data_IF_086780699264
#
_entry.id   IF_086780699264
#
_cell.length_a   1.000
_cell.length_b   1.000
_cell.length_c   1.000
_cell.angle_alpha   90.00
_cell.angle_beta   90.00
_cell.angle_gamma   90.00
#
_symmetry.space_group_name_H-M   'P 1'
#
loop_
_entity.id
_entity.type
_entity.pdbx_description
1 polymer ?
#
# COMPACT_ATOMS: atom_id res chain seq x y z
N UNK A 1 -18.68 0.17 4.48
CA UNK A 1 -18.93 0.97 3.59
C UNK A 1 -19.36 -0.44 2.10
N UNK A 2 -20.43 -1.02 2.01
CA UNK A 2 -19.90 -2.69 1.51
C UNK A 2 -20.77 -1.81 -0.33
N UNK A 3 -20.05 -2.32 -1.24
CA UNK A 3 -20.17 -1.99 -2.47
C UNK A 3 -21.61 -3.34 -2.70
N UNK A 4 -22.48 -2.72 -2.70
CA UNK A 4 -23.19 -3.88 -3.18
C UNK A 4 -23.56 -4.91 -4.83
N UNK A 5 -21.54 -4.58 -5.42
CA UNK A 5 -21.65 -5.46 -6.48
C UNK A 5 -20.97 -7.03 -6.25
N UNK A 6 -21.59 -8.11 -7.18
CA UNK A 6 -20.69 -9.39 -6.75
C UNK A 6 -19.06 -9.02 -6.59
N UNK A 7 -19.12 -9.04 -5.43
CA UNK A 7 -17.61 -9.48 -5.64
C UNK A 7 -16.68 -10.75 -6.02
N UNK A 8 -16.39 -10.49 -7.25
CA UNK A 8 -15.76 -11.69 -8.15
C UNK A 8 -14.49 -12.18 -7.76
N UNK A 9 -14.11 -14.01 -7.84
CA UNK A 9 -12.54 -14.07 -7.40
C UNK A 9 -11.51 -13.49 -7.99
N UNK A 10 -10.59 -13.26 -7.72
CA UNK A 10 -9.71 -12.38 -8.08
C UNK A 10 -8.65 -12.76 -9.11
N UNK A 11 -8.94 -14.23 -9.06
CA UNK A 11 -8.46 -15.12 -9.98
C UNK A 11 -8.81 -14.82 -11.64
N UNK A 12 -10.42 -14.55 -11.96
CA UNK A 12 -11.08 -14.10 -12.82
C UNK A 12 -10.58 -12.92 -13.80
N UNK A 13 -10.13 -12.20 -12.87
CA UNK A 13 -9.71 -10.71 -13.72
C UNK A 13 -7.76 -10.90 -13.33
N UNK A 14 -7.16 -11.32 -13.27
CA UNK A 14 -5.46 -11.25 -13.82
C UNK A 14 -5.29 -11.21 -14.88
N UNK A 15 -4.35 -10.45 -15.03
CA UNK A 15 -4.05 -10.46 -16.81
C UNK A 15 -2.97 -12.10 -17.26
N UNK A 16 -2.67 -12.38 -18.37
CA UNK A 16 -1.68 -13.50 -18.45
C UNK A 16 -0.80 -12.89 -18.17
N UNK A 17 -0.46 -14.27 -17.40
CA UNK A 17 1.12 -14.70 -17.19
C UNK A 17 1.18 -13.70 -15.48
N UNK A 18 0.02 -13.51 -14.63
CA UNK A 18 -0.16 -12.90 -13.79
C UNK A 18 -0.68 -13.84 -12.65
N UNK A 19 -0.07 -14.01 -11.18
CA UNK A 19 -0.80 -14.71 -10.01
C UNK A 19 -1.03 -13.66 -9.20
N UNK A 20 -2.27 -14.04 -8.43
CA UNK A 20 -2.20 -13.70 -7.06
C UNK A 20 -2.84 -14.45 -6.12
N UNK A 21 -1.44 -14.69 -5.31
CA UNK A 21 -1.51 -15.07 -3.51
C UNK A 21 -2.14 -14.52 -2.27
N UNK A 22 -3.08 -14.76 -2.07
CA UNK A 22 -3.39 -13.69 -0.17
C UNK A 22 -2.54 -14.59 0.71
N UNK A 23 -1.82 -14.01 1.01
CA UNK A 23 -0.60 -14.26 2.22
C UNK A 23 -1.33 -13.47 3.50
N UNK A 24 -1.24 -14.37 4.54
CA UNK A 24 -1.85 -14.51 6.09
C UNK A 24 -1.52 -13.19 6.66
N UNK A 25 -1.86 -12.37 6.71
CA UNK A 25 -1.80 -11.36 8.22
C UNK A 25 -1.97 -11.39 9.31
N UNK A 26 -1.73 -10.65 10.79
CA UNK A 26 -2.33 -10.98 11.94
C UNK A 26 -3.35 -9.78 12.14
N UNK A 27 -3.49 -9.05 10.93
CA UNK A 27 -4.16 -7.52 11.07
C UNK A 27 -5.63 -7.80 10.94
N UNK A 28 -6.50 -7.05 11.41
CA UNK A 28 -7.77 -7.20 11.51
C UNK A 28 -8.03 -6.86 9.65
N UNK A 29 -7.15 -6.36 9.10
CA UNK A 29 -7.81 -6.01 7.70
C UNK A 29 -7.97 -7.04 6.49
N UNK A 30 -7.35 -8.20 7.12
CA UNK A 30 -7.43 -9.72 6.46
C UNK A 30 -6.01 -9.96 5.81
N UNK A 31 -5.89 -11.09 4.89
CA UNK A 31 -4.91 -11.85 4.49
C UNK A 31 -4.24 -9.90 2.89
N UNK A 32 -3.09 -10.19 2.87
CA UNK A 32 -2.67 -9.23 1.55
C UNK A 32 -2.50 -9.84 0.64
N UNK A 33 -2.92 -9.49 -1.09
CA UNK A 33 -2.87 -9.93 -2.02
C UNK A 33 -1.24 -9.83 -2.35
N UNK A 34 -0.48 -10.64 -2.99
CA UNK A 34 0.81 -10.78 -2.90
C UNK A 34 0.35 -10.65 -4.78
N UNK A 35 1.51 -10.06 -5.42
CA UNK A 35 0.53 -10.71 -7.14
C UNK A 35 2.12 -10.60 -7.21
N UNK A 36 1.98 -11.60 -8.64
CA UNK A 36 3.13 -12.56 -9.61
C UNK A 36 3.03 -12.51 -10.73
N UNK A 37 4.32 -11.67 -11.36
CA UNK A 37 4.47 -11.09 -12.79
C UNK A 37 4.96 -12.44 -13.28
N UNK A 38 4.84 -13.42 -14.30
CA UNK A 38 5.48 -14.59 -14.45
C UNK A 38 6.47 -14.44 -15.77
N UNK A 39 6.17 -13.56 -16.26
CA UNK A 39 6.86 -13.22 -17.70
C UNK A 39 8.41 -12.82 -16.98
N UNK A 40 9.69 -12.12 -17.69
CA UNK A 40 10.56 -11.43 -17.47
C UNK A 40 10.78 -10.31 -17.08
N UNK A 41 11.38 -9.43 -16.71
CA UNK A 41 11.47 -9.91 -15.51
C UNK A 41 10.60 -10.56 -14.81
N UNK A 42 10.33 -11.83 -13.80
CA UNK A 42 9.76 -11.99 -13.24
C UNK A 42 9.57 -11.22 -11.68
N UNK A 43 8.75 -10.80 -11.21
CA UNK A 43 8.53 -9.70 -10.34
C UNK A 43 7.19 -10.11 -9.31
N UNK A 44 7.73 -9.93 -8.00
CA UNK A 44 6.65 -9.79 -6.96
C UNK A 44 6.10 -9.20 -6.65
N UNK A 45 5.21 -8.44 -6.14
CA UNK A 45 4.33 -7.18 -5.54
C UNK A 45 3.74 -7.82 -4.33
N UNK A 46 4.04 -6.61 -3.62
CA UNK A 46 3.91 -6.90 -2.26
C UNK A 46 4.28 -7.98 -1.47
N UNK A 47 5.62 -8.46 -1.10
CA UNK A 47 5.57 -10.13 -0.69
C UNK A 47 5.45 -10.27 0.82
N UNK A 48 4.13 -9.03 1.44
CA UNK A 48 4.04 -9.75 2.68
C UNK A 48 5.13 -9.54 3.76
N UNK A 49 4.35 -10.00 4.99
CA UNK A 49 5.24 -9.79 6.27
C UNK A 49 6.01 -10.63 6.52
N UNK A 50 7.24 -10.68 7.04
CA UNK A 50 8.31 -11.19 7.72
C UNK A 50 7.86 -12.14 8.81
N UNK A 51 6.35 -12.47 8.91
CA UNK A 51 5.88 -13.63 9.55
C UNK A 51 5.95 -14.89 9.44
N UNK A 52 6.62 -15.78 10.41
CA UNK A 52 6.18 -17.37 9.62
C UNK A 52 5.47 -17.80 8.59
N UNK A 53 4.35 -18.18 9.03
CA UNK A 53 3.15 -18.25 8.07
C UNK A 53 2.79 -17.76 6.94
N UNK A 54 3.40 -16.41 6.72
CA UNK A 54 3.32 -15.48 5.50
C UNK A 54 4.35 -15.64 4.97
N UNK A 55 5.51 -15.95 5.12
CA UNK A 55 6.61 -16.43 4.40
C UNK A 55 6.81 -17.96 3.98
N UNK A 56 6.20 -18.66 4.73
CA UNK A 56 5.98 -19.99 4.33
C UNK A 56 5.31 -20.43 2.96
N UNK A 57 3.86 -19.44 3.57
CA UNK A 57 2.95 -19.20 2.24
C UNK A 57 3.35 -19.02 0.78
N UNK A 58 3.98 -17.59 0.98
CA UNK A 58 4.77 -17.05 -0.17
C UNK A 58 5.99 -18.43 -0.69
N UNK A 59 6.22 -19.03 -0.15
CA UNK A 59 7.31 -19.96 -0.58
C UNK A 59 7.01 -20.85 -1.26
N UNK A 60 5.95 -21.56 -0.31
CA UNK A 60 4.65 -22.54 -0.99
C UNK A 60 4.35 -22.23 -2.27
N UNK A 61 3.89 -21.37 -2.62
CA UNK A 61 2.44 -20.58 -3.50
C UNK A 61 3.86 -20.56 -4.71
N UNK A 62 5.10 -20.15 -5.02
CA UNK A 62 5.79 -19.93 -5.74
C UNK A 62 6.13 -21.01 -6.58
N UNK A 63 6.83 -21.89 -5.24
CA UNK A 63 7.19 -23.77 -5.08
C UNK A 63 5.83 -24.35 -6.60
N UNK A 64 4.48 -23.73 -5.82
CA UNK A 64 3.27 -24.57 -6.79
C UNK A 64 3.63 -24.23 -8.20
N UNK A 65 4.20 -23.01 -8.73
CA UNK A 65 4.17 -22.55 -10.06
C UNK A 65 5.09 -22.77 -10.47
N UNK A 66 6.50 -23.40 -9.74
CA UNK A 66 7.77 -24.00 -10.57
C UNK A 66 8.64 -22.78 -10.26
N UNK A 67 8.61 -21.87 -9.72
CA UNK A 67 9.25 -20.77 -9.28
C UNK A 67 9.81 -21.09 -7.58
N UNK A 68 11.31 -20.80 -7.89
CA UNK A 68 11.83 -20.63 -6.66
C UNK A 68 12.04 -19.08 -6.26
N UNK A 69 12.41 -18.62 -4.61
CA UNK A 69 12.91 -17.46 -4.81
C UNK A 69 13.83 -16.68 -5.26
N UNK A 70 14.85 -17.52 -5.80
CA UNK A 70 15.96 -16.98 -6.79
C UNK A 70 15.67 -17.05 -8.07
N UNK A 71 14.37 -16.91 -8.63
CA UNK A 71 13.48 -16.45 -9.85
C UNK A 71 13.30 -15.67 -9.64
N UNK A 72 13.17 -14.91 -8.72
CA UNK A 72 12.72 -13.38 -8.70
C UNK A 72 13.60 -12.53 -9.23
N UNK A 73 13.46 -11.94 -9.94
CA UNK A 73 13.88 -10.82 -10.62
C UNK A 73 13.66 -9.49 -10.17
N UNK A 74 12.59 -9.14 -9.68
CA UNK A 74 12.43 -7.51 -9.63
C UNK A 74 11.17 -8.05 -7.90
N UNK A 75 11.49 -6.61 -7.13
CA UNK A 75 10.00 -6.85 -6.04
C UNK A 75 9.42 -5.42 -6.22
N UNK A 76 8.49 -5.43 -6.29
CA UNK A 76 7.81 -3.74 -5.95
C UNK A 76 7.23 -3.73 -4.85
N UNK A 77 7.41 -3.03 -4.17
CA UNK A 77 6.82 -2.67 -2.62
C UNK A 77 5.52 -1.32 -3.00
N UNK A 78 3.97 -1.24 -2.73
CA UNK A 78 3.42 -0.53 -3.16
C UNK A 78 3.62 1.02 -2.15
N UNK A 79 3.31 0.41 -0.69
CA UNK A 79 4.01 0.99 0.24
C UNK A 79 4.55 0.56 1.69
N UNK A 80 4.90 1.49 2.52
CA UNK A 80 5.72 0.66 3.37
C UNK A 80 4.91 0.62 4.71
N UNK A 81 3.69 -0.40 4.47
CA UNK A 81 3.28 -1.06 5.71
C UNK A 81 3.78 -2.40 5.60
N UNK A 82 4.12 -2.38 7.31
CA UNK A 82 4.51 -4.05 7.46
C UNK A 82 3.95 -5.32 6.53
N UNK A 83 2.42 -5.68 6.31
CA UNK A 83 2.10 -5.87 5.35
C UNK A 83 2.26 -6.86 4.27
N UNK A 84 2.64 -5.44 3.40
CA UNK A 84 3.11 -5.65 2.40
C UNK A 84 4.87 -5.45 1.82
N UNK A 85 5.56 -4.89 2.85
CA UNK A 85 7.30 -4.87 2.53
C UNK A 85 7.98 -5.61 3.29
N UNK A 86 7.19 -6.21 4.60
CA UNK A 86 7.90 -6.83 5.10
C UNK A 86 9.59 -7.92 5.08
N UNK A 87 8.54 -8.66 4.10
CA UNK A 87 9.59 -9.78 3.37
C UNK A 87 10.41 -9.49 2.19
N UNK A 88 10.06 -7.97 1.59
CA UNK A 88 10.49 -7.28 0.63
C UNK A 88 12.40 -7.77 0.82
N UNK A 89 12.83 -7.00 1.76
CA UNK A 89 14.50 -7.44 2.32
C UNK A 89 14.99 -8.59 1.94
N UNK A 90 14.38 -9.25 2.59
CA UNK A 90 14.69 -10.38 2.55
C UNK A 90 14.37 -11.20 0.98
N UNK A 91 13.82 -11.75 0.47
CA UNK A 91 13.47 -11.68 -0.62
C UNK A 91 14.31 -11.12 -1.85
N UNK A 92 14.74 -10.16 -1.54
CA UNK A 92 15.39 -9.19 -2.65
C UNK A 92 17.20 -9.74 -2.22
N UNK A 93 17.46 -9.93 -1.11
CA UNK A 93 18.82 -10.72 -0.95
C UNK A 93 18.89 -11.86 -1.16
N UNK A 94 17.56 -13.05 -0.99
CA UNK A 94 17.72 -14.32 -1.78
C UNK A 94 17.58 -14.25 -3.39
N UNK A 95 17.39 -13.34 -4.11
CA UNK A 95 16.56 -13.72 -5.36
C UNK A 95 18.20 -12.67 -5.77
N UNK A 96 18.54 -11.14 -5.52
CA UNK A 96 19.97 -10.95 -6.06
C UNK A 96 18.69 -9.31 -6.70
N UNK A 97 17.62 -9.20 -6.46
CA UNK A 97 16.95 -8.61 -7.04
C UNK A 97 16.66 -7.04 -6.86
N UNK A 98 16.24 -6.35 -8.07
CA UNK A 98 15.99 -4.78 -6.96
C UNK A 98 14.52 -5.02 -6.58
N UNK A 99 14.56 -3.62 -5.58
CA UNK A 99 13.04 -3.27 -4.74
C UNK A 99 12.28 -2.15 -5.60
N UNK A 100 11.50 -1.88 -6.25
CA UNK A 100 11.12 -1.13 -6.41
C UNK A 100 10.24 0.00 -5.83
N UNK A 101 9.83 1.17 -5.47
CA UNK A 101 9.18 1.62 -4.59
C UNK A 101 8.95 3.24 -4.71
N UNK A 102 7.51 4.14 -4.54
CA UNK A 102 7.76 5.28 -4.54
C UNK A 102 8.63 5.80 -3.66
N UNK A 103 9.05 7.19 -3.91
CA UNK A 103 10.41 7.89 -3.38
C UNK A 103 10.45 8.50 -2.15
N UNK A 104 8.31 8.99 -1.83
CA UNK A 104 8.52 9.29 -0.39
C UNK A 104 8.43 8.22 0.45
N UNK A 105 8.26 6.73 -0.30
CA UNK A 105 8.30 5.73 1.17
C UNK A 105 9.79 5.31 1.82
N UNK A 106 10.80 5.76 1.14
CA UNK A 106 12.31 5.32 1.21
C UNK A 106 12.63 5.83 2.96
N UNK A 107 12.08 6.69 3.32
CA UNK A 107 12.55 7.00 4.78
C UNK A 107 12.25 6.07 5.82
N UNK A 108 11.14 4.95 5.09
CA UNK A 108 10.12 3.94 5.82
C UNK A 108 10.90 2.91 5.69
N UNK A 109 10.90 2.55 4.60
CA UNK A 109 11.47 1.88 4.35
C UNK A 109 13.39 1.26 4.74
N UNK A 110 13.84 1.91 4.53
CA UNK A 110 15.32 2.28 5.47
C UNK A 110 15.10 2.82 6.56
N UNK A 111 14.27 2.90 7.38
CA UNK A 111 13.91 3.03 8.70
C UNK A 111 15.01 4.29 9.25
N UNK A 112 15.02 5.30 8.11
CA UNK A 112 15.58 6.75 8.37
C UNK A 112 14.83 7.70 8.86
N UNK A 113 13.24 7.37 8.73
CA UNK A 113 12.37 8.59 9.64
C UNK A 113 13.01 9.16 10.84
N UNK A 114 12.81 10.08 11.18
CA UNK A 114 12.71 10.88 12.59
C UNK A 114 11.41 10.35 13.52
N UNK A 115 11.43 9.33 14.00
CA UNK A 115 10.44 8.87 14.59
C UNK A 115 10.25 9.45 16.79
N UNK A 116 11.29 10.50 16.59
CA UNK A 116 10.77 11.28 17.74
C UNK A 116 9.58 12.69 17.46
N UNK A 117 10.67 13.06 15.88
CA UNK A 117 9.83 14.18 15.83
C UNK A 117 8.06 13.92 15.59
N UNK A 118 8.00 12.28 14.82
CA UNK A 118 6.64 12.04 14.33
C UNK A 118 5.93 11.91 15.58
N UNK A 119 6.53 11.24 16.96
CA UNK A 119 6.05 11.56 18.50
C UNK A 119 5.21 12.48 18.96
N UNK A 120 5.98 13.44 18.82
CA UNK A 120 6.17 14.85 19.03
C UNK A 120 5.03 15.67 18.32
N UNK A 121 4.53 15.13 17.65
CA UNK A 121 3.49 15.86 16.20
C UNK A 121 2.41 15.33 16.70
N UNK A 122 2.34 13.62 17.30
CA UNK A 122 1.09 12.89 17.39
C UNK A 122 0.83 13.86 18.92
N UNK A 123 1.80 14.05 19.53
CA UNK A 123 1.30 15.07 21.16
C UNK A 123 0.37 15.98 20.81
N UNK A 124 0.57 16.46 19.71
CA UNK A 124 0.15 18.21 19.88
C UNK A 124 -1.40 17.68 19.07
N UNK A 125 -2.11 16.49 18.92
CA UNK A 125 -3.21 16.58 18.62
C UNK A 125 -4.34 16.48 19.77
N UNK A 126 -3.79 16.24 21.14
CA UNK A 126 -4.30 16.49 22.22
C UNK A 126 -4.84 14.71 22.90
N UNK A 127 -4.16 13.83 22.34
CA UNK A 127 -4.27 12.38 22.16
C UNK A 127 -3.98 12.20 24.15
N UNK A 128 -4.82 11.43 24.77
CA UNK A 128 -4.35 11.24 26.38
C UNK A 128 -2.97 10.76 26.23
N UNK A 129 -2.02 11.01 27.40
CA UNK A 129 -0.55 10.28 27.51
C UNK A 129 -0.77 9.13 27.75
N UNK A 130 -1.98 8.47 28.08
CA UNK A 130 -1.67 6.55 28.35
C UNK A 130 -1.84 6.29 27.27
N UNK A 131 -2.63 6.78 26.34
CA UNK A 131 -2.51 6.21 24.95
C UNK A 131 -1.47 6.43 23.98
N UNK A 132 -0.67 7.43 24.10
CA UNK A 132 0.34 7.71 23.10
C UNK A 132 1.35 6.68 23.65
N UNK A 133 1.51 5.78 24.65
CA UNK A 133 2.55 4.86 25.01
C UNK A 133 1.97 3.53 23.86
N UNK A 134 0.84 3.34 23.19
CA UNK A 134 0.48 2.66 22.16
C UNK A 134 1.24 2.29 21.33
N UNK A 135 1.30 3.64 20.56
CA UNK A 135 2.49 3.69 19.30
C UNK A 135 3.97 3.52 19.54
N UNK A 136 4.66 3.54 20.64
CA UNK A 136 5.87 2.86 20.72
C UNK A 136 5.83 1.61 20.75
N UNK A 137 4.60 1.00 21.47
CA UNK A 137 4.74 -0.89 21.40
C UNK A 137 4.32 -1.17 20.48
N UNK A 138 3.32 -0.47 19.51
CA UNK A 138 2.74 -1.13 18.56
C UNK A 138 3.86 -1.13 17.10
N UNK A 139 4.69 -0.09 17.49
CA UNK A 139 5.95 -0.21 16.36
C UNK A 139 7.05 -1.37 16.86
N UNK A 140 7.45 -1.05 17.98
CA UNK A 140 8.32 -2.14 18.36
C UNK A 140 7.53 -3.57 18.31
N UNK A 141 6.62 -4.10 18.49
CA UNK A 141 6.25 -5.47 18.08
C UNK A 141 6.34 -5.31 16.94
N UNK A 142 6.19 -4.55 15.88
CA UNK A 142 6.24 -4.88 14.15
C UNK A 142 7.13 -5.21 13.82
N UNK A 143 8.19 -4.40 14.26
CA UNK A 143 9.70 -4.53 13.85
C UNK A 143 10.16 -6.18 13.78
N UNK A 144 9.98 -7.09 14.40
CA UNK A 144 10.22 -8.16 14.55
C UNK A 144 9.78 -8.87 13.32
N UNK A 145 8.61 -8.50 12.30
CA UNK A 145 8.36 -8.88 10.96
C UNK A 145 8.76 -8.27 10.14
N UNK A 146 9.97 -6.88 10.09
CA UNK A 146 10.23 -6.72 9.05
C UNK A 146 12.17 -7.25 9.08
N UNK A 147 12.48 -7.07 7.46
CA UNK A 147 13.20 -7.68 7.11
C UNK A 147 14.10 -6.27 6.79
N UNK A 148 15.65 -5.89 7.17
CA UNK A 148 16.04 -4.88 6.72
C UNK A 148 16.29 -4.66 5.25
N UNK A 149 16.44 -3.44 4.60
CA UNK A 149 16.32 -3.19 3.27
C UNK A 149 17.89 -2.98 3.08
N UNK A 150 18.49 -2.90 2.16
CA UNK A 150 19.97 -2.99 1.92
C UNK A 150 19.33 -1.86 0.56
N UNK A 151 19.66 -0.38 0.71
CA UNK A 151 19.49 0.81 0.33
C UNK A 151 19.86 0.69 -1.30
N UNK A 152 21.00 -0.05 -1.07
CA UNK A 152 21.38 -0.35 -2.77
C UNK A 152 20.68 -0.87 -3.70
N UNK A 153 19.85 -1.63 -3.09
CA UNK A 153 18.80 -2.60 -4.01
C UNK A 153 17.65 -1.83 -4.50
N UNK A 154 17.46 -0.61 -3.75
CA UNK A 154 16.42 0.20 -3.94
C UNK A 154 16.60 0.90 -4.95
N UNK A 155 15.62 0.94 -5.73
CA UNK A 155 15.06 1.87 -7.18
C UNK A 155 13.99 3.18 -6.48
N UNK A 156 14.31 4.09 -6.32
CA UNK A 156 12.98 5.20 -5.90
C UNK A 156 12.26 5.20 -7.03
N UNK A 157 11.08 5.21 -6.94
CA UNK A 157 10.02 5.36 -8.24
C UNK A 157 9.15 6.35 -8.54
N UNK A 158 9.30 7.11 -9.22
CA UNK A 158 8.19 8.82 -9.55
C UNK A 158 7.08 8.45 -9.97
N UNK A 159 6.28 9.49 -9.59
CA UNK A 159 4.96 9.54 -10.76
C UNK A 159 5.24 9.45 -12.13
N UNK A 160 4.27 8.70 -13.10
CA UNK A 160 4.17 8.77 -14.58
C UNK A 160 5.78 7.81 -15.04
N UNK A 161 6.57 7.30 -14.31
CA UNK A 161 7.45 6.44 -14.41
C UNK A 161 7.25 5.15 -15.26
N UNK A 162 7.64 4.86 -16.45
CA UNK A 162 7.46 3.42 -16.92
C UNK A 162 7.95 2.44 -16.27
N UNK A 163 7.96 1.71 -15.74
CA UNK A 163 8.41 -0.04 -15.10
C UNK A 163 8.36 -1.14 -16.05
N UNK A 164 9.12 -1.76 -16.63
CA UNK A 164 9.50 -2.65 -17.57
C UNK A 164 9.17 -4.41 -16.42
N UNK A 165 7.74 -4.57 -16.10
CA UNK A 165 7.62 -5.51 -15.46
C UNK A 165 6.86 -6.69 -15.94
N UNK A 166 7.00 -8.02 -15.63
CA UNK A 166 6.62 -9.11 -15.91
C UNK A 166 6.23 -9.19 -17.66
N UNK A 167 7.20 -8.63 -17.48
CA UNK A 167 7.47 -8.84 -19.33
C UNK A 167 6.72 -7.43 -20.51
N UNK A 168 6.08 -6.64 -19.33
CA UNK A 168 5.30 -5.51 -20.55
C UNK A 168 5.53 -4.16 -19.30
N UNK A 169 5.06 -3.27 -20.01
CA UNK A 169 5.57 -1.59 -19.85
C UNK A 169 4.34 -1.86 -18.69
N UNK A 170 4.46 -1.43 -17.41
CA UNK A 170 3.73 -0.84 -16.23
C UNK A 170 4.00 0.71 -16.06
N UNK A 171 2.55 1.62 -16.16
CA UNK A 171 2.79 3.17 -15.50
C UNK A 171 2.79 3.47 -14.00
N UNK A 172 3.43 3.79 -13.21
CA UNK A 172 3.85 4.12 -12.09
C UNK A 172 3.06 5.39 -11.83
N UNK A 173 2.04 5.04 -10.61
CA UNK A 173 1.20 6.37 -10.17
C UNK A 173 1.53 6.52 -8.80
N UNK A 174 2.18 7.05 -8.32
CA UNK A 174 2.20 7.75 -7.06
C UNK A 174 0.76 8.50 -6.97
N UNK A 175 0.64 7.69 -5.78
CA UNK A 175 -1.01 7.71 -5.20
C UNK A 175 -1.31 8.54 -3.97
N UNK A 176 -0.28 9.69 -3.06
CA UNK A 176 -0.45 9.71 -1.61
C UNK A 176 -1.56 10.06 -0.94
N UNK A 177 -1.71 9.60 0.42
CA UNK A 177 -2.21 9.62 1.34
C UNK A 177 -3.11 9.14 2.08
N UNK A 178 -3.30 7.52 1.52
CA UNK A 178 -2.70 6.38 2.77
C UNK A 178 -1.34 6.24 3.34
N UNK A 179 -0.69 6.66 2.20
CA UNK A 179 0.96 6.39 2.81
C UNK A 179 1.64 7.40 1.69
N UNK A 180 2.33 8.08 2.22
CA UNK A 180 3.21 9.33 1.36
C UNK A 180 3.59 8.88 0.22
N UNK A 181 4.35 7.98 -0.13
CA UNK A 181 4.81 7.17 -1.36
C UNK A 181 3.73 6.55 -2.17
N UNK A 182 2.66 5.94 -1.57
CA UNK A 182 2.53 4.98 -2.33
C UNK A 182 2.01 4.86 -3.50
N UNK A 183 2.06 3.74 -4.09
CA UNK A 183 2.67 3.65 -5.54
C UNK A 183 1.34 2.50 -6.16
N UNK A 184 0.93 3.07 -7.06
CA UNK A 184 -0.45 2.43 -8.05
C UNK A 184 0.02 1.78 -8.82
N UNK A 185 0.39 0.45 -9.85
CA UNK A 185 0.47 0.64 -10.82
C UNK A 185 -0.77 0.44 -11.90
N UNK A 186 -0.72 1.17 -13.02
CA UNK A 186 -1.42 0.90 -14.43
C UNK A 186 -0.93 0.53 -15.36
N UNK A 187 -1.62 -0.74 -16.19
CA UNK A 187 -1.75 -1.43 -17.56
C UNK A 187 -2.42 -0.95 -18.44
N UNK A 188 -2.05 -0.26 -19.24
CA UNK A 188 -2.63 0.67 -19.83
C UNK A 188 -3.15 -0.53 -20.90
N UNK A 189 -2.69 -1.83 -21.50
CA UNK A 189 -2.94 -2.37 -22.41
C UNK A 189 -4.23 -3.11 -22.29
N UNK A 190 -4.17 -3.91 -20.44
CA UNK A 190 -5.33 -4.17 -20.22
C UNK A 190 -6.28 -3.60 -19.66
N UNK A 191 -6.39 -2.45 -19.62
CA UNK A 191 -6.77 -1.56 -18.16
C UNK A 191 -7.39 -1.96 -17.01
N UNK A 192 -5.75 -2.21 -16.52
CA UNK A 192 -6.16 -3.10 -15.11
C UNK A 192 -4.90 -2.52 -14.15
N UNK A 193 -5.61 -1.67 -12.70
CA UNK A 193 -4.61 -0.97 -12.01
C UNK A 193 -4.06 -2.04 -10.84
N UNK A 194 -2.78 -1.84 -10.65
CA UNK A 194 -3.11 -2.60 -9.08
C UNK A 194 -3.10 -1.34 -8.29
N UNK A 195 -3.90 -1.44 -7.28
CA UNK A 195 -4.05 -0.04 -6.45
C UNK A 195 -3.42 -0.81 -4.84
N UNK A 196 -2.71 -1.52 -4.73
CA UNK A 196 -1.98 -1.37 -3.40
C UNK A 196 -3.68 -1.12 -2.38
N UNK A 197 -2.93 -0.04 -1.27
CA UNK A 197 -4.14 -0.25 -0.40
C UNK A 197 -4.75 1.22 -0.55
N UNK A 198 -4.84 1.93 -1.51
CA UNK A 198 -5.39 2.95 -1.90
C UNK A 198 -7.24 2.29 -2.44
N UNK A 199 -7.40 1.44 -3.16
CA UNK A 199 -8.44 1.70 -3.50
C UNK A 199 -8.67 0.27 -2.81
N UNK A 200 -9.66 0.07 -1.69
CA UNK A 200 -10.24 -1.38 -1.21
C UNK A 200 -11.99 -1.39 -1.14
N UNK A 201 -12.26 -2.53 -1.71
CA UNK A 201 -13.74 -3.03 -2.01
C UNK A 201 -14.40 -3.06 -0.75
N UNK A 202 -13.56 -3.63 0.44
CA UNK A 202 -14.48 -3.62 1.50
C UNK A 202 -14.54 -2.50 2.97
N UNK A 203 -13.56 -1.69 2.66
CA UNK A 203 -13.01 -1.01 3.53
C UNK A 203 -12.49 0.08 3.06
N UNK A 204 -12.44 1.37 3.69
CA UNK A 204 -12.17 2.95 3.44
C UNK A 204 -10.83 2.67 3.82
N UNK A 205 -9.46 3.00 3.33
CA UNK A 205 -8.41 3.16 3.41
C UNK A 205 -7.96 4.61 4.31
N UNK A 206 -7.09 4.16 5.60
CA UNK A 206 -6.93 5.20 6.55
C UNK A 206 -5.66 5.74 5.82
N UNK A 207 -6.08 7.82 5.48
CA UNK A 207 -5.22 8.57 5.34
C UNK A 207 -4.06 8.79 7.21
N UNK A 208 -3.13 8.49 6.56
CA UNK A 208 -2.01 8.27 8.17
C UNK A 208 -1.25 9.39 7.89
N UNK A 209 -1.33 10.14 9.18
CA UNK A 209 -0.08 11.11 9.43
C UNK A 209 0.98 10.70 9.61
N UNK A 210 1.89 11.73 8.66
CA UNK A 210 2.71 11.49 8.39
C UNK A 210 3.63 13.08 8.50
N UNK A 211 4.85 12.60 9.08
CA UNK A 211 5.60 13.89 8.62
C UNK A 211 6.27 14.68 7.03
N UNK A 212 5.78 16.15 7.08
CA UNK A 212 6.31 16.39 6.15
C UNK A 212 7.20 17.98 6.11
N UNK A 213 8.67 17.46 6.11
CA UNK A 213 9.46 18.89 6.39
C UNK A 213 9.85 20.03 5.16
N UNK A 214 8.84 19.32 4.16
CA UNK A 214 8.51 20.99 3.17
C UNK A 214 7.43 21.86 3.40
N UNK A 215 6.52 20.95 4.64
CA UNK A 215 5.27 21.70 5.03
C UNK A 215 5.58 22.95 6.38
N UNK A 216 5.06 24.17 6.40
CA UNK A 216 5.41 25.14 7.43
C UNK A 216 4.01 24.40 8.62
N UNK A 217 3.69 23.25 8.61
CA UNK A 217 2.72 22.70 9.48
C UNK A 217 3.76 20.95 10.10
N UNK A 218 4.76 20.95 9.38
CA UNK A 218 5.52 19.70 9.26
C UNK A 218 5.00 18.19 9.33
N UNK A 219 3.67 18.34 8.82
CA UNK A 219 2.72 17.34 8.65
C UNK A 219 2.19 17.50 7.04
N UNK A 220 2.26 15.77 6.46
CA UNK A 220 1.31 15.61 5.12
C UNK A 220 -0.38 16.04 5.22
N UNK A 221 -1.03 16.84 4.44
CA UNK A 221 -2.03 16.83 4.07
C UNK A 221 -3.07 15.49 3.69
N UNK A 222 -2.86 14.30 4.36
CA UNK A 222 -3.12 12.84 3.90
C UNK A 222 -3.92 12.83 3.49
N UNK A 223 -5.65 13.58 4.16
CA UNK A 223 -6.52 13.36 3.84
C UNK A 223 -7.02 13.89 1.94
N UNK A 224 -6.36 15.46 2.10
CA UNK A 224 -6.22 15.83 0.84
C UNK A 224 -5.59 15.34 -0.17
N UNK A 225 -5.04 14.52 0.00
CA UNK A 225 -3.91 14.02 -1.45
C UNK A 225 -4.67 12.92 -1.51
N UNK A 226 -5.37 12.14 -0.73
CA UNK A 226 -6.40 11.01 -0.64
C UNK A 226 -7.23 11.20 -1.50
N UNK A 227 -8.13 12.03 -1.39
CA UNK A 227 -9.05 12.51 -2.08
C UNK A 227 -8.81 13.03 -3.66
N UNK A 228 -7.67 13.66 -3.58
CA UNK A 228 -6.96 14.46 -5.18
C UNK A 228 -6.48 13.02 -5.88
N UNK A 229 -6.36 11.50 -5.17
CA UNK A 229 -5.41 10.66 -5.78
C UNK A 229 -6.90 9.76 -6.41
N UNK A 230 -7.93 9.63 -5.38
CA UNK A 230 -9.31 9.13 -5.83
C UNK A 230 -9.53 9.80 -7.08
N UNK A 231 -9.52 11.30 -7.21
CA UNK A 231 -10.11 11.93 -8.41
C UNK A 231 -9.01 11.55 -9.51
N UNK A 232 -7.58 11.14 -9.47
CA UNK A 232 -7.14 10.77 -10.77
C UNK A 232 -7.69 9.27 -11.32
N UNK A 233 -7.97 8.58 -10.05
CA UNK A 233 -8.10 7.01 -10.31
C UNK A 233 -9.89 6.77 -10.75
N UNK A 234 -10.67 7.74 -10.58
CA UNK A 234 -12.10 8.39 -11.66
C UNK A 234 -12.09 8.50 -12.98
N UNK A 235 -10.60 9.55 -13.26
CA UNK A 235 -10.99 9.84 -14.56
C UNK A 235 -9.76 8.92 -15.60
N UNK A 236 -9.00 8.13 -14.83
CA UNK A 236 -8.19 7.06 -15.20
C UNK A 236 -9.30 5.49 -15.49
N UNK A 237 -10.27 5.67 -14.76
CA UNK A 237 -11.67 4.59 -15.14
C UNK A 237 -11.23 2.92 -15.35
N UNK A 238 -10.16 2.45 -14.59
CA UNK A 238 -9.79 1.08 -14.86
C UNK A 238 -10.85 0.15 -14.96
N UNK A 239 -11.08 -0.85 -16.21
CA UNK A 239 -12.03 -2.06 -16.60
C UNK A 239 -11.65 -2.48 -15.18
N UNK A 240 -10.34 -2.83 -14.56
CA UNK A 240 -10.48 -4.25 -12.99
C UNK A 240 -9.40 -3.23 -12.31
N UNK A 241 -9.97 -3.54 -10.83
CA UNK A 241 -8.72 -2.95 -10.23
C UNK A 241 -8.60 -4.67 -9.31
N UNK A 242 -7.07 -3.96 -9.15
CA UNK A 242 -6.00 -5.55 -8.31
C UNK A 242 -6.06 -4.64 -7.04
N UNK A 243 -6.93 -4.89 -5.72
CA UNK A 243 -6.61 -4.38 -4.24
C UNK A 243 -5.33 -5.12 -3.97
N UNK A 244 -4.38 -4.35 -2.98
CA UNK A 244 -3.67 -4.83 -1.74
C UNK A 244 -4.38 -5.64 -0.62
N UNK A 245 -5.53 -5.70 -0.47
CA UNK A 245 -6.51 -6.79 0.07
C UNK A 245 -8.13 -6.59 -0.04
N UNK A 246 -8.78 -7.81 -0.52
CA UNK A 246 -9.68 -8.18 -0.78
C UNK A 246 -10.20 -8.82 -1.78
N UNK A 247 -11.20 -9.04 -2.85
CA UNK A 247 -11.35 -9.37 -4.08
C UNK A 247 -11.06 -8.55 -5.00
N UNK A 248 -10.84 -8.63 -6.52
CA UNK A 248 -10.93 -7.52 -7.94
C UNK A 248 -11.95 -7.16 -7.89
N UNK A 249 -12.14 -5.53 -8.13
CA UNK A 249 -13.57 -5.17 -8.54
C UNK A 249 -13.25 -4.16 -9.43
N UNK A 250 -14.75 -3.97 -10.51
CA UNK A 250 -15.01 -2.93 -11.63
C UNK A 250 -15.28 -1.91 -11.38
N UNK A 251 -15.84 -1.33 -10.14
CA UNK A 251 -16.75 -0.13 -10.17
C UNK A 251 -16.07 0.74 -9.39
N UNK A 252 -15.21 1.45 -10.24
CA UNK A 252 -14.31 2.36 -9.39
C UNK A 252 -14.90 3.83 -9.16
N UNK A 253 -16.08 4.09 -9.73
CA UNK A 253 -16.69 5.86 -9.77
C UNK A 253 -17.50 5.00 -8.81
N UNK A 254 -18.52 4.19 -8.57
CA UNK A 254 -18.62 4.21 -7.46
C UNK A 254 -18.66 3.94 -5.97
N UNK A 255 -16.88 3.23 -6.00
CA UNK A 255 -16.17 2.97 -4.80
C UNK A 255 -15.65 4.39 -4.89
N UNK A 256 -15.16 5.11 -5.22
CA UNK A 256 -14.66 6.72 -5.35
C UNK A 256 -15.84 7.67 -4.68
N UNK A 257 -16.74 7.65 -5.40
CA UNK A 257 -18.27 8.61 -4.83
C UNK A 257 -18.56 8.05 -3.77
N UNK A 258 -18.78 6.51 -2.96
CA UNK A 258 -18.83 6.49 -2.01
C UNK A 258 -17.83 6.87 -0.82
N UNK A 259 -16.33 6.50 -1.34
CA UNK A 259 -15.60 6.93 -0.39
C UNK A 259 -15.12 8.41 0.26
N UNK A 260 -15.45 9.58 -1.00
CA UNK A 260 -15.32 10.89 -0.96
C UNK A 260 -16.74 10.99 -0.24
N UNK A 261 -17.70 10.70 -0.17
CA UNK A 261 -19.11 11.11 0.53
C UNK A 261 -18.66 10.49 2.36
N UNK A 262 -18.07 9.73 2.51
CA UNK A 262 -17.73 9.10 3.63
C UNK A 262 -16.80 10.06 4.29
N UNK A 263 -15.17 10.90 3.80
CA UNK A 263 -15.11 11.61 3.93
C UNK A 263 -15.36 12.71 4.36
N UNK A 264 -15.94 13.01 3.92
CA UNK A 264 -16.80 15.08 3.65
C UNK A 264 -17.63 15.29 4.76
N UNK A 265 -18.77 13.64 5.20
CA UNK A 265 -19.37 13.32 5.94
C UNK A 265 -19.02 13.81 7.23
N UNK A 266 -17.72 12.59 7.28
CA UNK A 266 -17.34 13.08 8.68
C UNK A 266 -16.62 13.96 8.96
N UNK A 267 -15.82 14.96 8.09
CA UNK A 267 -15.29 16.14 7.89
C UNK A 267 -16.53 17.39 8.84
N UNK A 268 -17.93 17.16 8.09
CA UNK A 268 -19.11 17.82 8.47
C UNK A 268 -19.15 17.33 9.53
N UNK A 269 -19.21 16.18 10.20
CA UNK A 269 -19.45 15.86 11.86
C UNK A 269 -18.75 16.82 12.50
N UNK A 270 -17.54 16.71 12.51
CA UNK A 270 -16.29 17.27 13.46
C UNK A 270 -16.52 18.45 13.06
N UNK A 271 -16.28 19.17 12.05
CA UNK A 271 -16.39 20.82 12.00
C UNK A 271 -18.16 21.21 12.88
N UNK A 272 -19.21 20.60 12.94
CA UNK A 272 -20.40 20.60 13.96
C UNK A 272 -20.13 20.23 14.89
N UNK A 273 -19.33 19.23 15.45
CA UNK A 273 -18.98 19.36 16.73
C UNK A 273 -18.16 20.21 17.32
N UNK A 274 -17.01 21.01 16.85
CA UNK A 274 -15.82 22.11 17.23
C UNK A 274 -17.23 23.13 17.26
N UNK A 275 -17.42 23.51 16.58
CA UNK A 275 -18.96 24.62 16.10
C UNK A 275 -19.57 24.59 17.16
N UNK A 276 -19.88 23.69 17.74
CA UNK A 276 -21.01 23.50 19.42
C UNK A 276 -20.10 23.72 20.10
N UNK A 277 -18.92 22.86 20.53
CA UNK A 277 -18.73 22.41 21.78
C UNK A 277 -17.17 23.88 21.80
N UNK A 278 -16.90 24.80 20.87
CA UNK A 278 -15.75 25.22 20.95
C UNK A 278 -14.19 24.51 21.31
N UNK A 279 -14.52 23.49 21.00
CA UNK A 279 -13.30 22.59 21.27
C UNK A 279 -12.65 22.81 20.09
N UNK A 280 -10.74 22.71 20.06
CA UNK A 280 -10.38 22.74 19.15
C UNK A 280 -10.28 21.08 18.33
#
# INVERSE_FOLDING_TARGET
>A
IAVHEPLVPLVDHLPEATLAFELPTPFPVGPVNCYVLLDSPVTVVDPGMLFGQTLATLVAELGGVGLGVRDVEAVVVTHAHPDHYGTAGWLAEQADAPIYAGRAELPKLLDTRDRHQLYELIRTFGIPEDMLGVFPAFYGAVQQWLHVIDESRVIPVDDGDTLWLGGRPLEAMVTPGHAAGHLSLWEPTSSRLLSGDHLLPSITPNPLVELDHESDLLRRRSLVEYLDSLARFETLNPDVVLPGHGPAFTSVAQLVATTRLHHLSRADEILAHIQRTGAP
#
